data_IF_972135406314
#
_entry.id   IF_972135406314
#
_cell.length_a   1.000
_cell.length_b   1.000
_cell.length_c   1.000
_cell.angle_alpha   90.00
_cell.angle_beta   90.00
_cell.angle_gamma   90.00
#
_symmetry.space_group_name_H-M   'P 1'
#
loop_
_entity.id
_entity.type
_entity.pdbx_description
1 polymer ?
#
# COMPACT_ATOMS: atom_id res chain seq x y z
N UNK A 1 25.62 3.62 -18.86
CA UNK A 1 23.73 4.07 -19.07
C UNK A 1 23.39 3.57 -18.67
N UNK A 2 21.81 3.08 -18.94
CA UNK A 2 20.64 2.55 -17.57
C UNK A 2 20.77 1.27 -18.22
N UNK A 3 21.33 0.28 -18.95
CA UNK A 3 21.65 -0.81 -18.89
C UNK A 3 23.02 -1.21 -18.04
N UNK A 4 24.04 -0.46 -17.75
CA UNK A 4 25.15 -0.62 -17.14
C UNK A 4 24.70 -0.47 -15.19
N UNK A 5 23.68 0.56 -15.14
CA UNK A 5 23.15 0.65 -13.69
C UNK A 5 21.93 -0.35 -13.46
N UNK A 6 21.20 -0.92 -14.37
CA UNK A 6 20.81 -1.97 -14.07
C UNK A 6 21.33 -3.47 -13.96
N UNK A 7 22.63 -3.64 -14.68
CA UNK A 7 23.28 -4.73 -14.33
C UNK A 7 24.09 -4.72 -13.19
N UNK A 8 24.46 -3.54 -12.55
CA UNK A 8 25.43 -3.40 -11.40
C UNK A 8 24.30 -3.66 -10.39
N UNK A 9 23.06 -3.19 -10.53
CA UNK A 9 22.29 -3.28 -9.04
C UNK A 9 21.35 -4.51 -9.46
N UNK A 10 22.00 -5.22 -10.13
CA UNK A 10 20.98 -6.61 -10.13
C UNK A 10 19.43 -6.62 -10.65
N UNK A 11 19.12 -5.15 -11.17
CA UNK A 11 17.58 -4.99 -11.77
C UNK A 11 17.47 -4.83 -13.60
N UNK A 12 17.01 -5.65 -13.67
CA UNK A 12 15.59 -5.73 -15.01
C UNK A 12 15.52 -4.27 -15.53
N UNK A 13 15.96 -4.21 -16.67
CA UNK A 13 16.00 -2.67 -17.35
C UNK A 13 14.33 -2.57 -17.70
N UNK A 14 13.40 -3.63 -18.03
CA UNK A 14 11.74 -3.30 -17.70
C UNK A 14 11.11 -2.70 -16.20
N UNK A 15 11.76 -3.01 -15.21
CA UNK A 15 11.53 -2.93 -14.18
C UNK A 15 12.13 -1.32 -13.68
N UNK A 16 13.17 -1.15 -14.42
CA UNK A 16 13.64 0.46 -14.12
C UNK A 16 12.76 1.25 -14.72
N UNK A 17 12.35 1.33 -16.07
CA UNK A 17 11.34 1.91 -16.64
C UNK A 17 10.05 1.81 -16.25
N UNK A 18 9.42 0.81 -15.28
CA UNK A 18 8.03 1.11 -14.66
C UNK A 18 8.27 1.87 -13.60
N UNK A 19 9.50 1.77 -12.64
CA UNK A 19 9.18 2.59 -11.64
C UNK A 19 9.72 3.99 -11.86
N UNK A 20 10.21 4.06 -13.20
CA UNK A 20 10.64 5.56 -13.85
C UNK A 20 8.90 6.19 -14.41
N UNK A 21 8.53 5.06 -14.70
CA UNK A 21 6.60 5.73 -15.30
C UNK A 21 6.38 6.12 -14.02
N UNK A 22 6.25 5.37 -12.76
CA UNK A 22 5.50 5.95 -11.27
C UNK A 22 6.16 6.35 -10.58
N UNK A 23 7.32 6.65 -10.69
CA UNK A 23 7.76 7.33 -9.84
C UNK A 23 8.92 8.77 -10.07
N UNK A 24 9.31 8.65 -11.40
CA UNK A 24 10.29 9.46 -11.99
C UNK A 24 9.98 10.87 -11.73
N UNK A 25 8.81 11.72 -11.44
CA UNK A 25 8.76 12.97 -11.47
C UNK A 25 8.32 13.39 -10.45
N UNK A 26 8.51 12.21 -9.16
CA UNK A 26 8.66 12.97 -7.89
C UNK A 26 9.36 12.59 -7.42
N UNK A 27 9.76 13.88 -5.74
CA UNK A 27 11.02 14.13 -5.06
C UNK A 27 11.14 12.76 -4.30
N UNK A 28 12.29 12.43 -3.34
CA UNK A 28 12.65 11.54 -2.65
C UNK A 28 11.57 11.67 -1.23
N UNK A 29 11.57 12.89 -0.93
CA UNK A 29 10.22 13.17 0.09
C UNK A 29 8.87 13.19 -0.09
N UNK A 30 8.76 13.20 -1.50
CA UNK A 30 6.98 12.57 -1.96
C UNK A 30 6.98 11.65 -2.09
N UNK A 31 7.96 10.23 -2.55
CA UNK A 31 8.00 8.81 -2.04
C UNK A 31 8.00 8.57 -0.74
N UNK A 32 8.83 9.04 0.53
CA UNK A 32 8.44 9.17 1.55
C UNK A 32 7.31 9.47 2.06
N UNK A 33 6.27 9.92 2.10
CA UNK A 33 5.00 10.64 2.43
C UNK A 33 3.80 9.33 1.32
N UNK A 34 4.28 9.18 0.40
CA UNK A 34 3.77 8.20 -0.78
C UNK A 34 3.58 6.83 0.34
N UNK A 35 4.59 6.26 0.92
CA UNK A 35 5.04 4.95 1.62
C UNK A 35 4.04 5.40 3.12
N UNK A 36 4.61 6.17 3.57
CA UNK A 36 3.67 6.17 4.68
C UNK A 36 1.96 6.26 5.03
N UNK A 37 1.94 6.84 3.50
CA UNK A 37 0.11 7.23 3.35
C UNK A 37 -0.31 5.59 2.83
N UNK A 38 0.48 4.65 2.15
CA UNK A 38 0.46 3.47 2.11
C UNK A 38 0.06 2.73 3.40
N UNK A 39 0.66 2.34 3.59
CA UNK A 39 1.08 1.98 6.05
C UNK A 39 -0.63 2.29 6.32
N UNK A 40 -0.69 3.32 6.46
CA UNK A 40 -1.38 4.64 6.86
C UNK A 40 -2.85 3.85 6.49
N UNK A 41 -2.65 3.82 5.41
CA UNK A 41 -4.50 3.58 5.07
C UNK A 41 -4.41 1.55 4.97
N UNK A 42 -3.47 1.27 5.04
CA UNK A 42 -3.46 -0.92 4.87
C UNK A 42 -4.29 -0.38 6.62
N UNK A 43 -3.63 -0.13 7.19
CA UNK A 43 -3.94 -0.41 9.03
C UNK A 43 -4.99 0.09 9.43
N UNK A 44 -5.72 1.61 8.33
CA UNK A 44 -6.54 1.90 8.63
C UNK A 44 -7.96 1.08 7.84
N UNK A 45 -7.46 0.35 6.49
CA UNK A 45 -8.37 -0.57 6.28
C UNK A 45 -8.70 -2.11 7.22
N UNK A 46 -7.29 -2.86 8.14
CA UNK A 46 -7.37 -3.87 8.94
C UNK A 46 -8.74 -2.96 9.92
N UNK A 47 -8.04 -1.95 10.64
CA UNK A 47 -9.20 -1.74 11.53
C UNK A 47 -10.83 -1.38 11.26
N UNK A 48 -10.98 -0.81 9.95
CA UNK A 48 -12.23 -0.72 9.97
C UNK A 48 -13.02 -2.57 9.34
N UNK A 49 -12.22 -3.34 8.91
CA UNK A 49 -12.71 -4.29 8.72
C UNK A 49 -12.94 -5.36 10.03
N UNK A 50 -12.14 -5.29 11.45
CA UNK A 50 -12.02 -5.49 12.19
C UNK A 50 -13.26 -5.21 13.04
N UNK A 51 -13.60 -4.03 13.18
CA UNK A 51 -14.85 -2.92 13.81
C UNK A 51 -15.66 -3.28 12.87
N UNK A 52 -15.71 -4.10 11.58
CA UNK A 52 -16.80 -4.06 11.28
C UNK A 52 -17.58 -5.58 11.42
N UNK A 53 -16.97 -5.77 11.17
CA UNK A 53 -16.90 -8.05 11.71
C UNK A 53 -17.58 -7.58 13.22
N UNK A 54 -17.07 -6.80 14.00
CA UNK A 54 -17.26 -6.63 15.60
C UNK A 54 -19.15 -6.54 15.60
N UNK A 55 -19.03 -5.09 14.69
CA UNK A 55 -20.62 -4.75 14.54
C UNK A 55 -21.44 -5.88 14.15
N UNK A 56 -21.02 -6.69 12.82
CA UNK A 56 -21.86 -7.39 12.80
C UNK A 56 -21.97 -8.52 13.88
N UNK A 57 -21.06 -9.13 14.46
CA UNK A 57 -21.46 -10.18 15.45
C UNK A 57 -22.51 -9.29 16.82
N UNK A 58 -22.24 -8.29 16.91
CA UNK A 58 -23.14 -7.74 18.25
C UNK A 58 -24.80 -7.59 17.46
N UNK A 59 -24.81 -7.19 16.27
CA UNK A 59 -26.14 -6.96 15.66
C UNK A 59 -27.01 -8.77 16.04
N UNK A 60 -25.72 -9.39 15.60
CA UNK A 60 -26.79 -11.14 15.25
C UNK A 60 -27.09 -11.50 16.43
N UNK A 61 -26.22 -10.78 17.17
CA UNK A 61 -26.42 -11.42 18.82
C UNK A 61 -28.06 -10.84 19.47
N UNK A 62 -27.78 -9.49 18.96
CA UNK A 62 -29.45 -8.40 19.75
C UNK A 62 -30.24 -8.76 19.30
N UNK A 63 -29.90 -9.37 17.43
CA UNK A 63 -31.11 -10.31 16.89
C UNK A 63 -31.76 -11.28 17.39
N UNK A 64 -30.54 -12.31 17.77
CA UNK A 64 -31.59 -13.54 18.25
C UNK A 64 -31.93 -13.38 19.70
N UNK A 65 -32.29 -12.21 20.50
CA UNK A 65 -32.81 -12.16 21.91
C UNK A 65 -33.81 -11.48 21.76
N UNK A 66 -33.96 -11.03 20.46
CA UNK A 66 -35.72 -10.23 20.28
C UNK A 66 -36.15 -11.63 19.81
#
# INVERSE_FOLDING_TARGET
MVPDLCRKYGVAQSTYYQWKSKYGGMEASDLSRLKALEEENRKLKKLFADVSLQNMELKDVIEKKL
#
